data_IF_228865284243
#
_entry.id   IF_228865284243
#
_cell.length_a   1.000
_cell.length_b   1.000
_cell.length_c   1.000
_cell.angle_alpha   90.00
_cell.angle_beta   90.00
_cell.angle_gamma   90.00
#
_symmetry.space_group_name_H-M   'P 1'
#
loop_
_entity.id
_entity.type
_entity.pdbx_description
1 polymer ?
#
# COMPACT_ATOMS: atom_id res chain seq x y z
N UNK A 1 -7.89 -11.54 0.87
CA UNK A 1 -7.67 -11.17 2.30
C UNK A 1 -7.92 -10.19 2.71
N UNK A 2 -8.74 -10.38 3.62
CA UNK A 2 -9.03 -8.43 4.51
C UNK A 2 -7.59 -7.75 4.65
N UNK A 3 -7.74 -6.22 4.14
CA UNK A 3 -6.64 -5.51 4.52
C UNK A 3 -6.76 -5.41 5.70
N UNK A 4 -5.72 -5.22 6.77
CA UNK A 4 -4.76 -5.20 7.66
C UNK A 4 -5.12 -3.84 7.89
N UNK A 5 -6.10 -3.85 8.96
CA UNK A 5 -6.34 -2.50 9.39
C UNK A 5 -5.38 -2.70 11.37
N UNK A 6 -4.82 -1.40 10.66
CA UNK A 6 -3.79 -1.10 12.89
C UNK A 6 -4.78 -0.01 13.38
N UNK A 7 -4.74 -0.44 14.80
CA UNK A 7 -5.38 0.15 15.70
C UNK A 7 -5.21 1.84 15.11
N UNK A 8 -5.76 2.80 15.55
CA UNK A 8 -5.69 4.26 15.87
C UNK A 8 -4.28 4.36 16.23
N UNK A 9 -3.20 5.11 16.26
CA UNK A 9 -2.18 5.24 16.40
C UNK A 9 -2.54 5.98 17.90
N UNK A 10 -2.37 5.23 19.13
CA UNK A 10 -2.89 5.67 20.79
C UNK A 10 -1.66 6.63 21.42
N UNK A 11 -0.47 6.62 20.36
CA UNK A 11 1.29 7.68 20.38
C UNK A 11 0.54 9.16 20.34
N UNK A 12 0.07 10.09 21.08
CA UNK A 12 0.12 11.39 21.00
C UNK A 12 1.32 12.16 20.24
N UNK A 13 1.59 11.76 19.31
CA UNK A 13 2.29 12.75 18.19
C UNK A 13 1.71 13.96 18.09
N UNK A 14 1.84 15.03 18.92
CA UNK A 14 1.21 16.30 18.55
C UNK A 14 1.22 16.85 16.82
N UNK A 15 1.85 15.86 16.25
CA UNK A 15 2.81 17.10 14.93
C UNK A 15 1.95 16.13 13.59
N UNK A 16 0.71 15.14 13.83
CA UNK A 16 0.06 14.52 12.75
C UNK A 16 -1.10 13.62 13.64
N UNK A 17 -1.83 13.18 12.49
CA UNK A 17 -3.09 12.28 13.12
C UNK A 17 -3.11 11.29 12.15
N UNK A 18 -3.32 10.18 12.26
CA UNK A 18 -3.58 8.46 10.85
C UNK A 18 -5.02 8.57 10.83
N UNK A 19 -5.50 7.97 10.20
CA UNK A 19 -6.44 7.17 9.63
C UNK A 19 -6.73 6.13 8.70
N UNK A 20 -6.87 5.03 8.38
CA UNK A 20 -7.38 4.24 7.65
C UNK A 20 -8.71 4.15 6.75
N UNK A 21 -8.22 4.71 5.57
CA UNK A 21 -9.62 3.99 4.86
C UNK A 21 -10.28 3.10 3.66
N UNK A 22 -11.18 3.31 3.43
CA UNK A 22 -11.27 2.02 2.11
C UNK A 22 -11.42 3.19 1.21
N UNK A 23 -10.44 2.49 0.05
CA UNK A 23 -10.41 3.34 -1.59
C UNK A 23 -11.48 2.71 -2.35
N UNK A 24 -11.39 1.35 -2.58
CA UNK A 24 -12.38 0.74 -3.72
C UNK A 24 -13.04 -0.70 -2.48
N UNK A 25 -14.51 -0.40 -2.28
CA UNK A 25 -15.08 -1.47 -1.91
C UNK A 25 -14.88 -2.74 -2.03
N UNK A 26 -15.17 -2.57 -3.92
CA UNK A 26 -15.35 -3.83 -4.39
C UNK A 26 -14.05 -4.52 -4.66
N UNK A 27 -12.66 -3.74 -4.65
CA UNK A 27 -11.41 -4.25 -4.89
C UNK A 27 -10.73 -4.19 -3.70
N UNK A 28 -10.68 -4.56 -2.57
CA UNK A 28 -10.00 -4.30 -1.22
C UNK A 28 -8.72 -3.23 -1.09
N UNK A 29 -8.71 -2.50 -1.71
CA UNK A 29 -7.68 -1.61 -1.89
C UNK A 29 -7.64 -0.45 -0.22
N UNK A 30 -7.32 -0.35 0.36
CA UNK A 30 -7.35 0.69 1.41
C UNK A 30 -5.62 1.71 1.40
N UNK A 31 -6.14 2.84 2.34
CA UNK A 31 -5.28 3.67 2.46
C UNK A 31 -5.24 3.98 3.86
N UNK A 32 -3.65 4.22 4.94
CA UNK A 32 -3.65 5.75 5.37
C UNK A 32 -3.28 6.85 5.25
N UNK A 33 -4.26 7.71 5.73
CA UNK A 33 -4.24 8.78 5.37
C UNK A 33 -3.39 9.55 6.89
N UNK A 34 -2.57 10.13 6.67
CA UNK A 34 -1.61 10.93 7.45
C UNK A 34 -2.10 12.55 7.29
N UNK A 35 -2.28 12.94 8.49
CA UNK A 35 -2.75 14.64 8.19
C UNK A 35 -1.69 15.62 9.42
N UNK A 36 -1.32 16.47 8.80
CA UNK A 36 -0.44 17.47 9.94
C UNK A 36 -1.63 18.45 10.68
N UNK A 37 -1.11 18.25 11.67
CA UNK A 37 -1.88 19.05 13.04
C UNK A 37 -1.94 20.57 12.69
N UNK A 38 -0.85 21.48 11.78
CA UNK A 38 -0.52 22.48 10.80
C UNK A 38 -1.66 22.82 9.55
N UNK A 39 -2.46 22.02 8.87
CA UNK A 39 -3.13 21.66 7.40
C UNK A 39 -3.66 23.29 7.07
N UNK A 40 -3.51 23.61 6.03
CA UNK A 40 -3.53 24.81 5.26
C UNK A 40 -4.69 24.54 4.23
N UNK A 41 -5.51 25.02 3.97
CA UNK A 41 -6.61 25.44 2.23
C UNK A 41 -5.58 25.10 1.38
N UNK A 42 -4.34 25.01 1.08
CA UNK A 42 -3.45 25.16 0.02
C UNK A 42 -2.69 23.73 0.28
N UNK A 43 -2.53 23.13 1.30
CA UNK A 43 -1.51 21.93 1.83
C UNK A 43 -1.97 21.10 0.46
N UNK A 44 -0.32 20.79 0.29
CA UNK A 44 -0.47 19.59 -1.30
C UNK A 44 -0.77 18.10 -0.44
N UNK A 45 -1.26 17.12 -1.61
CA UNK A 45 -1.30 15.59 -1.15
C UNK A 45 -0.66 15.15 -1.90
N UNK A 46 0.37 14.21 -1.05
CA UNK A 46 1.46 13.18 -1.20
C UNK A 46 0.77 12.13 -1.30
N UNK A 47 0.57 11.18 -2.56
CA UNK A 47 0.37 10.09 -2.72
C UNK A 47 1.15 8.83 -2.62
N UNK A 48 1.47 8.13 -1.79
CA UNK A 48 2.91 7.36 -1.35
C UNK A 48 2.80 5.73 -1.77
N UNK A 49 3.27 5.10 -2.11
CA UNK A 49 3.38 3.89 -2.71
C UNK A 49 4.25 3.26 -1.75
N UNK A 50 4.26 2.17 -0.99
CA UNK A 50 5.34 1.27 -0.37
C UNK A 50 6.27 0.58 -0.99
N UNK A 51 7.48 0.38 -0.68
CA UNK A 51 7.98 -0.45 -1.35
C UNK A 51 8.32 -1.74 -1.29
N UNK A 52 9.22 -2.60 -1.74
CA UNK A 52 8.92 -4.36 -1.72
C UNK A 52 8.44 -5.15 -2.48
N UNK A 53 8.72 -4.30 -3.93
CA UNK A 53 9.12 -5.05 -5.16
C UNK A 53 7.56 -5.78 -5.80
N UNK A 54 6.25 -4.94 -5.21
CA UNK A 54 5.26 -5.54 -5.49
C UNK A 54 4.81 -7.00 -4.85
N UNK A 55 5.66 -7.30 -4.30
CA UNK A 55 5.64 -8.85 -3.24
C UNK A 55 5.06 -8.75 -2.10
N UNK A 56 6.09 -8.02 -1.29
CA UNK A 56 5.85 -7.68 0.25
C UNK A 56 5.85 -6.00 -0.09
N UNK A 57 5.31 -5.77 2.05
CA UNK A 57 5.04 -4.81 2.16
C UNK A 57 3.43 -3.71 2.59
N UNK A 58 3.36 -3.26 3.96
CA UNK A 58 1.91 -3.15 4.09
C UNK A 58 2.04 -1.33 4.77
N UNK A 59 0.91 -0.53 4.36
CA UNK A 59 0.69 0.70 5.44
C UNK A 59 0.79 0.81 6.77
N UNK A 60 0.69 -0.47 7.17
CA UNK A 60 1.10 -0.88 9.09
C UNK A 60 2.06 -0.90 9.37
N UNK A 61 3.20 -1.02 8.13
CA UNK A 61 4.41 -1.37 8.97
C UNK A 61 5.32 -0.16 9.68
N UNK A 62 5.13 -0.82 11.25
CA UNK A 62 5.87 0.86 12.04
C UNK A 62 6.92 1.83 10.74
N UNK A 63 8.33 1.16 10.37
CA UNK A 63 8.75 1.86 9.72
C UNK A 63 8.24 2.80 8.63
N UNK A 64 7.24 2.29 7.90
CA UNK A 64 6.45 3.30 6.97
C UNK A 64 5.55 4.38 7.59
N UNK A 65 5.16 3.62 8.71
CA UNK A 65 4.14 4.50 9.79
C UNK A 65 4.83 6.28 9.87
N UNK A 66 5.99 6.21 10.70
CA UNK A 66 6.78 6.54 11.10
C UNK A 66 7.44 7.72 10.39
N UNK A 67 8.07 6.76 9.70
CA UNK A 67 8.74 7.73 7.81
C UNK A 67 7.67 8.38 7.58
N UNK A 68 6.59 8.29 7.28
CA UNK A 68 5.52 9.17 6.62
C UNK A 68 4.43 10.38 7.59
N UNK A 69 4.30 10.07 8.40
CA UNK A 69 3.92 10.79 9.52
C UNK A 69 4.90 11.54 9.72
N UNK A 70 6.01 11.52 9.88
CA UNK A 70 7.25 12.31 10.13
C UNK A 70 7.37 13.50 9.05
N UNK A 71 7.70 12.76 7.67
CA UNK A 71 7.27 13.60 6.58
C UNK A 71 6.12 14.35 5.89
N UNK A 72 4.88 13.70 6.50
CA UNK A 72 3.89 15.01 6.62
C UNK A 72 3.63 16.16 7.33
N UNK A 73 4.25 15.93 8.57
CA UNK A 73 4.38 17.00 9.68
C UNK A 73 5.31 18.00 9.20
N UNK A 74 6.63 17.44 8.49
CA UNK A 74 7.96 18.12 8.09
C UNK A 74 7.15 18.75 7.01
N UNK A 75 6.58 18.30 6.02
CA UNK A 75 6.29 19.06 4.85
C UNK A 75 5.07 19.64 5.01
N UNK A 76 4.17 19.36 6.04
CA UNK A 76 3.04 20.21 6.14
C UNK A 76 2.03 20.22 4.86
N UNK A 77 1.76 19.02 4.29
CA UNK A 77 1.24 17.97 3.47
C UNK A 77 0.46 17.09 3.98
N UNK A 78 -0.91 16.53 2.93
CA UNK A 78 -1.75 15.33 3.68
C UNK A 78 -0.70 14.08 2.74
N UNK A 79 -0.65 12.97 3.76
CA UNK A 79 0.13 11.78 3.04
C UNK A 79 -1.08 10.83 2.61
N UNK A 80 -1.26 10.24 1.79
CA UNK A 80 -2.00 8.83 1.22
C UNK A 80 -1.27 7.88 1.10
N UNK A 81 -0.84 6.97 2.01
CA UNK A 81 0.00 5.68 1.99
C UNK A 81 -0.76 4.78 1.57
N UNK A 82 -0.77 4.30 0.01
CA UNK A 82 -1.91 3.02 -0.32
C UNK A 82 -1.59 1.80 -0.02
N UNK A 83 -2.25 0.92 0.36
CA UNK A 83 -2.11 -0.67 0.47
C UNK A 83 -2.23 -1.00 -0.63
N UNK A 84 -1.54 -1.51 -1.79
CA UNK A 84 -2.01 -1.88 -2.60
C UNK A 84 -1.81 -3.46 -2.91
N UNK A 85 -2.55 -4.06 -3.42
CA UNK A 85 -2.60 -5.40 -4.41
C UNK A 85 -1.05 -6.23 -3.82
N UNK A 86 -0.57 -7.11 -3.24
CA UNK A 86 1.01 -7.83 -3.62
C UNK A 86 0.51 -8.62 -4.89
N UNK A 87 1.92 -9.11 -5.51
CA UNK A 87 1.80 -10.68 -6.05
C UNK A 87 2.47 -11.50 -5.06
N UNK A 88 2.31 -12.76 -5.65
CA UNK A 88 1.44 -13.31 -6.81
C UNK A 88 0.43 -13.73 -6.91
N UNK A 89 -0.67 -13.00 -6.09
CA UNK A 89 -2.13 -13.12 -5.47
C UNK A 89 -2.90 -12.16 -6.81
N UNK A 90 -2.19 -10.85 -6.85
CA UNK A 90 -2.76 -10.11 -7.70
C UNK A 90 -1.73 -9.75 -9.09
N UNK A 91 -1.38 -11.09 -9.83
CA UNK A 91 -0.94 -10.25 -11.07
C UNK A 91 -1.58 -9.43 -12.34
N UNK A 92 -2.50 -9.37 -12.16
CA UNK A 92 -3.73 -8.33 -12.93
C UNK A 92 -2.94 -6.56 -13.31
N UNK A 93 -1.62 -6.55 -14.01
CA UNK A 93 -1.28 -4.94 -13.87
C UNK A 93 -0.17 -5.29 -13.06
N UNK A 94 0.44 -6.09 -12.38
CA UNK A 94 1.47 -5.51 -11.58
C UNK A 94 2.90 -6.34 -12.16
N UNK A 95 3.87 -5.46 -12.44
CA UNK A 95 5.27 -6.14 -12.92
C UNK A 95 6.01 -6.31 -11.81
N UNK A 96 5.79 -7.02 -10.77
CA UNK A 96 6.08 -7.62 -10.28
C UNK A 96 7.47 -8.48 -10.28
N UNK A 97 8.84 -7.53 -9.98
CA UNK A 97 10.01 -8.02 -10.41
C UNK A 97 10.83 -9.72 -10.34
N UNK A 98 9.99 -10.07 -8.75
CA UNK A 98 10.34 -11.69 -8.62
C UNK A 98 9.29 -12.46 -8.86
N UNK A 99 8.34 -12.28 -9.68
CA UNK A 99 7.27 -13.41 -10.23
C UNK A 99 7.69 -13.78 -11.96
N UNK A 100 8.34 -13.17 -12.42
CA UNK A 100 8.97 -13.36 -13.78
C UNK A 100 9.28 -14.54 -14.32
N UNK A 101 9.70 -15.22 -13.29
CA UNK A 101 10.48 -16.33 -13.48
C UNK A 101 9.04 -18.11 -13.43
N UNK A 102 8.37 -17.78 -13.08
CA UNK A 102 7.18 -18.79 -12.30
C UNK A 102 6.01 -18.99 -13.17
N UNK A 103 6.14 -18.72 -14.81
CA UNK A 103 5.36 -18.92 -15.43
C UNK A 103 5.49 -20.63 -15.75
N UNK A 104 5.32 -21.64 -15.39
CA UNK A 104 5.38 -22.82 -16.30
C UNK A 104 4.85 -22.98 -17.34
N UNK A 105 6.22 -23.31 -18.53
CA UNK A 105 5.67 -23.48 -19.93
C UNK A 105 4.62 -24.80 -19.95
N UNK A 106 2.94 -24.84 -20.07
CA UNK A 106 2.24 -25.28 -20.50
C UNK A 106 2.56 -25.78 -21.83
N UNK A 107 3.89 -26.85 -21.88
CA UNK A 107 3.98 -27.55 -23.44
C UNK A 107 3.43 -28.14 -23.58
N UNK A 108 2.97 -28.46 -24.91
CA UNK A 108 1.94 -28.41 -25.54
C UNK A 108 1.27 -30.23 -25.47
N UNK A 109 0.03 -31.02 -25.21
CA UNK A 109 -0.30 -32.10 -25.08
C UNK A 109 -0.29 -32.80 -26.31
N UNK A 110 0.46 -33.56 -26.30
CA UNK A 110 0.89 -34.63 -27.50
C UNK A 110 -0.33 -35.63 -27.38
N UNK A 111 -1.30 -35.69 -28.02
CA UNK A 111 -2.27 -36.71 -28.34
C UNK A 111 -1.99 -38.00 -28.68
N UNK A 112 -1.62 -39.00 -27.31
CA UNK A 112 -1.35 -40.39 -27.99
C UNK A 112 -2.84 -41.13 -28.09
N UNK A 113 -3.44 -41.41 -29.45
CA UNK A 113 -4.20 -42.06 -29.68
C UNK A 113 -3.62 -43.61 -29.81
N UNK A 114 -3.94 -44.70 -29.28
CA UNK A 114 -4.21 -45.97 -29.37
C UNK A 114 -5.97 -46.70 -29.54
#
# INVERSE_FOLDING_TARGET
MAPEIAPNSTESSTRYKSKDVVIDALKPITARLFVPSSLSFTSPVLVYFHGGGFCIGSTTWFGYHHFLGDLCAAAGCIVLSVDYRLAPEHLGGIRCLLCRHERPILGPQHSGRL
#
